data_IF_518448368306
#
_entry.id   IF_518448368306
#
_cell.length_a   1.000
_cell.length_b   1.000
_cell.length_c   1.000
_cell.angle_alpha   90.00
_cell.angle_beta   90.00
_cell.angle_gamma   90.00
#
_symmetry.space_group_name_H-M   'P 1'
#
loop_
_entity.id
_entity.type
_entity.pdbx_description
1 polymer ?
#
# COMPACT_ATOMS: atom_id res chain seq x y z
N UNK A 1 72.99 34.32 -31.81
CA UNK A 1 72.00 33.15 -32.83
C UNK A 1 70.79 31.95 -32.05
N UNK A 2 69.96 32.71 -31.59
CA UNK A 2 69.24 31.37 -31.12
C UNK A 2 67.81 30.49 -31.97
N UNK A 3 68.12 29.54 -31.48
CA UNK A 3 67.26 28.32 -32.17
C UNK A 3 65.69 28.68 -31.69
N UNK A 4 64.71 28.94 -32.80
CA UNK A 4 63.31 29.11 -32.54
C UNK A 4 62.56 27.64 -32.55
N UNK A 5 61.87 27.25 -31.23
CA UNK A 5 60.95 26.58 -31.28
C UNK A 5 59.64 26.59 -31.85
N UNK A 6 59.55 25.47 -32.61
CA UNK A 6 57.84 25.23 -33.01
C UNK A 6 57.62 24.40 -32.24
N UNK A 7 56.43 24.78 -31.58
CA UNK A 7 55.27 23.81 -30.96
C UNK A 7 54.47 22.77 -32.30
N UNK A 8 54.59 21.62 -31.53
CA UNK A 8 53.53 20.64 -31.96
C UNK A 8 52.40 20.41 -31.51
N UNK A 9 51.60 21.21 -32.43
CA UNK A 9 49.92 20.70 -32.36
C UNK A 9 49.89 19.29 -32.52
N UNK A 10 49.53 18.43 -31.55
CA UNK A 10 49.12 16.97 -31.40
C UNK A 10 47.64 17.55 -31.00
N UNK A 11 46.92 17.06 -32.28
CA UNK A 11 45.74 17.07 -32.59
C UNK A 11 44.77 16.37 -32.18
N UNK A 12 44.13 16.02 -30.89
CA UNK A 12 43.11 14.99 -30.28
C UNK A 12 42.26 14.87 -31.41
N UNK A 13 42.17 13.60 -32.24
CA UNK A 13 40.97 13.38 -32.49
C UNK A 13 40.21 12.13 -31.55
N UNK A 14 39.22 13.60 -31.05
CA UNK A 14 37.78 12.80 -30.26
C UNK A 14 36.87 12.46 -31.35
N UNK A 15 36.91 11.09 -30.99
CA UNK A 15 35.72 10.22 -31.88
C UNK A 15 34.58 10.26 -31.04
N UNK A 16 33.62 11.30 -31.48
CA UNK A 16 32.45 11.62 -31.08
C UNK A 16 31.55 10.16 -31.48
N UNK A 17 31.71 9.62 -30.08
CA UNK A 17 30.31 8.26 -30.11
C UNK A 17 28.85 9.10 -30.35
N UNK A 18 28.07 8.75 -31.08
CA UNK A 18 26.45 9.39 -31.19
C UNK A 18 25.79 9.11 -30.34
N UNK A 19 25.47 10.42 -29.04
CA UNK A 19 24.65 9.81 -28.57
C UNK A 19 23.26 10.18 -29.17
N UNK A 20 22.64 8.39 -29.62
CA UNK A 20 21.34 8.35 -30.24
C UNK A 20 20.22 8.40 -28.68
N UNK A 21 19.75 10.35 -28.85
CA UNK A 21 18.70 10.23 -28.30
C UNK A 21 18.03 9.19 -27.94
N UNK A 22 17.62 8.23 -26.75
CA UNK A 22 16.66 8.03 -26.39
C UNK A 22 15.11 8.15 -26.80
N UNK A 23 14.66 7.48 -27.86
CA UNK A 23 12.98 8.09 -28.38
C UNK A 23 12.04 8.16 -27.48
N UNK A 24 12.32 9.28 -25.97
CA UNK A 24 11.81 9.44 -24.84
C UNK A 24 10.19 9.79 -25.38
N UNK A 25 9.46 9.96 -26.68
CA UNK A 25 8.21 11.01 -27.27
C UNK A 25 7.41 9.51 -28.26
N UNK A 26 8.72 8.64 -28.55
CA UNK A 26 7.99 7.46 -29.17
C UNK A 26 6.76 6.70 -28.79
N UNK A 27 7.39 6.49 -27.35
CA UNK A 27 6.43 5.73 -26.38
C UNK A 27 4.97 5.84 -26.02
N UNK A 28 5.06 7.41 -25.78
CA UNK A 28 3.40 8.04 -25.62
C UNK A 28 2.75 7.92 -26.90
N UNK A 29 3.65 8.28 -28.27
CA UNK A 29 2.96 8.31 -29.14
C UNK A 29 1.89 7.12 -29.44
N UNK A 30 2.95 5.38 -29.41
CA UNK A 30 2.61 4.20 -29.22
C UNK A 30 1.18 3.97 -28.84
N UNK A 31 0.88 4.18 -27.56
CA UNK A 31 0.10 4.09 -26.44
C UNK A 31 -1.39 5.42 -26.31
N UNK A 32 -0.97 6.07 -27.72
CA UNK A 32 -2.31 7.38 -27.39
C UNK A 32 -3.14 6.54 -28.92
N UNK A 33 -3.05 5.97 -29.28
CA UNK A 33 -3.95 5.33 -30.40
C UNK A 33 -4.09 3.75 -30.28
N UNK A 34 -3.74 2.80 -29.06
CA UNK A 34 -3.94 1.54 -29.07
C UNK A 34 -5.18 1.46 -28.23
N UNK A 35 -6.11 0.08 -29.00
CA UNK A 35 -6.90 -0.20 -27.79
C UNK A 35 -6.57 -1.35 -26.87
N UNK A 36 -6.76 -0.86 -25.16
CA UNK A 36 -6.19 -1.81 -24.11
C UNK A 36 -6.90 -3.43 -24.42
N UNK A 37 -6.40 -4.06 -24.03
CA UNK A 37 -6.25 -5.70 -24.12
C UNK A 37 -7.05 -5.70 -22.70
N UNK A 38 -8.25 -6.70 -22.29
CA UNK A 38 -7.66 -6.90 -20.92
C UNK A 38 -7.08 -7.85 -20.49
N UNK A 39 -6.86 -8.13 -19.43
CA UNK A 39 -6.15 -9.27 -18.72
C UNK A 39 -6.85 -10.73 -18.31
N UNK A 40 -8.07 -10.00 -18.45
CA UNK A 40 -9.13 -11.56 -17.85
C UNK A 40 -8.49 -12.44 -16.56
N UNK A 41 -8.05 -11.62 -15.46
CA UNK A 41 -7.04 -12.43 -14.50
C UNK A 41 -8.33 -12.54 -13.42
N UNK A 42 -7.81 -13.04 -12.07
CA UNK A 42 -8.35 -13.20 -11.40
C UNK A 42 -8.05 -13.06 -9.99
N UNK A 43 -8.68 -12.33 -8.64
CA UNK A 43 -8.21 -12.52 -7.22
C UNK A 43 -8.55 -13.66 -6.64
N UNK A 44 -7.58 -14.02 -5.72
CA UNK A 44 -7.83 -14.96 -4.74
C UNK A 44 -8.79 -14.89 -4.04
N UNK A 45 -9.29 -15.33 -2.61
CA UNK A 45 -9.96 -15.49 -1.79
C UNK A 45 -9.48 -15.43 -0.84
N UNK A 46 -7.92 -14.69 -0.35
CA UNK A 46 -7.20 -14.39 0.36
C UNK A 46 -7.81 -13.17 1.56
N UNK A 47 -8.51 -13.11 2.79
CA UNK A 47 -8.70 -12.29 3.19
C UNK A 47 -7.96 -11.28 3.74
N UNK A 48 -7.84 -9.87 3.43
CA UNK A 48 -6.79 -8.67 4.14
C UNK A 48 -7.87 -7.71 4.96
N UNK A 49 -7.31 -7.78 6.22
CA UNK A 49 -7.59 -6.99 6.90
C UNK A 49 -6.83 -5.56 6.27
N UNK A 50 -7.80 -4.35 6.03
CA UNK A 50 -6.88 -2.90 5.54
C UNK A 50 -7.43 -2.01 6.57
N UNK A 51 -6.85 -1.18 6.99
CA UNK A 51 -6.80 -0.22 8.12
C UNK A 51 -6.04 0.91 7.58
N UNK A 52 -7.21 1.56 6.72
CA UNK A 52 -6.69 2.89 5.87
C UNK A 52 -7.72 3.86 6.10
N UNK A 53 -8.46 3.63 6.85
CA UNK A 53 -9.95 4.69 7.62
C UNK A 53 -9.85 4.98 8.51
N UNK A 54 -9.54 5.76 9.30
CA UNK A 54 -8.96 7.20 8.44
C UNK A 54 -7.79 7.25 8.01
N UNK A 55 -7.38 7.71 6.84
CA UNK A 55 -6.07 8.05 6.61
C UNK A 55 -5.30 9.09 6.90
N UNK A 56 -6.08 10.18 7.73
CA UNK A 56 -5.09 10.58 8.41
C UNK A 56 -5.39 11.05 9.71
N UNK A 57 -5.38 10.44 10.75
CA UNK A 57 -5.23 10.28 11.99
C UNK A 57 -4.88 11.57 12.87
N UNK A 58 -6.25 11.68 13.92
CA UNK A 58 -5.77 13.15 14.36
C UNK A 58 -5.86 13.10 15.68
N UNK A 59 -5.89 12.10 16.63
CA UNK A 59 -5.49 11.64 17.85
C UNK A 59 -5.95 10.25 18.02
N UNK A 60 -6.01 9.44 19.67
CA UNK A 60 -5.83 8.25 20.14
C UNK A 60 -7.51 7.47 19.31
N UNK A 61 -7.23 6.39 19.44
CA UNK A 61 -8.73 5.96 19.60
C UNK A 61 -8.01 4.26 18.05
N UNK A 62 -9.57 3.61 18.51
CA UNK A 62 -9.45 2.29 17.20
C UNK A 62 -9.79 3.06 16.03
N UNK A 63 -9.04 2.37 15.01
CA UNK A 63 -8.85 2.68 14.12
C UNK A 63 -9.84 1.93 12.97
N UNK A 64 -9.93 0.19 13.05
CA UNK A 64 -10.56 -0.37 12.50
C UNK A 64 -10.62 -1.85 13.63
N UNK A 65 -11.34 -2.41 13.69
CA UNK A 65 -11.68 -3.84 14.63
C UNK A 65 -12.53 -4.52 13.46
N UNK A 66 -12.22 -6.40 13.60
CA UNK A 66 -13.01 -7.30 13.21
C UNK A 66 -13.93 -8.02 14.10
N UNK A 67 -13.55 -7.71 15.72
CA UNK A 67 -14.52 -8.11 16.58
C UNK A 67 -16.36 -7.63 16.39
N UNK A 68 -16.87 -8.76 16.63
CA UNK A 68 -18.70 -8.18 16.91
C UNK A 68 -18.16 -6.89 17.79
N UNK A 69 -19.62 -6.10 17.81
CA UNK A 69 -19.92 -5.11 18.49
C UNK A 69 -20.24 -3.55 17.81
N UNK A 70 -19.65 -2.64 18.43
CA UNK A 70 -19.83 -1.11 17.90
C UNK A 70 -17.99 -0.23 18.74
N UNK A 71 -18.27 0.54 17.99
CA UNK A 71 -17.08 2.01 18.52
C UNK A 71 -17.76 3.28 18.06
N UNK A 72 -17.22 4.37 18.61
CA UNK A 72 -17.87 5.14 19.24
C UNK A 72 -17.35 6.24 18.07
N UNK A 73 -17.44 7.02 17.24
CA UNK A 73 -17.11 7.89 16.62
C UNK A 73 -16.76 9.09 17.26
N UNK A 74 -15.48 9.78 17.54
CA UNK A 74 -14.70 10.72 18.59
C UNK A 74 -15.52 12.25 18.04
N UNK A 75 -16.12 12.33 16.41
CA UNK A 75 -16.70 13.49 15.87
C UNK A 75 -18.10 13.85 16.10
N UNK A 76 -18.78 12.38 16.49
CA UNK A 76 -20.25 12.74 16.58
C UNK A 76 -21.01 12.01 17.67
N UNK A 77 -20.45 11.11 18.46
CA UNK A 77 -20.44 10.02 19.94
C UNK A 77 -21.15 8.89 18.80
N UNK A 78 -21.53 8.77 17.75
CA UNK A 78 -22.55 7.17 16.94
C UNK A 78 -21.98 6.22 17.53
N UNK A 79 -22.48 5.13 17.62
CA UNK A 79 -21.76 4.26 17.35
C UNK A 79 -21.88 3.47 16.05
N UNK A 80 -20.25 3.31 15.57
CA UNK A 80 -20.58 2.44 14.46
C UNK A 80 -20.03 1.19 14.63
N UNK A 81 -20.79 0.31 13.89
CA UNK A 81 -20.42 -1.41 13.65
C UNK A 81 -19.14 -1.54 13.37
N UNK A 82 -18.54 -2.62 13.78
CA UNK A 82 -17.01 -2.84 14.00
C UNK A 82 -17.65 -3.83 12.57
N UNK A 83 -16.70 -4.18 11.64
CA UNK A 83 -16.14 -4.45 10.82
C UNK A 83 -15.90 -6.42 10.91
N UNK A 84 -16.99 -6.90 11.21
CA UNK A 84 -16.86 -8.53 12.36
C UNK A 84 -16.67 -9.47 11.22
N UNK A 85 -15.28 -9.99 11.35
CA UNK A 85 -14.72 -10.93 10.38
C UNK A 85 -13.49 -12.14 11.29
N UNK A 86 -14.24 -13.23 11.11
CA UNK A 86 -13.23 -13.84 11.83
C UNK A 86 -12.33 -15.02 10.92
N UNK A 87 -10.83 -14.38 11.12
CA UNK A 87 -9.83 -15.17 9.89
C UNK A 87 -9.71 -16.45 10.50
N UNK A 88 -9.21 -17.28 9.16
CA UNK A 88 -8.73 -18.52 10.05
C UNK A 88 -8.33 -18.98 8.18
N UNK A 89 -6.65 -19.84 8.73
CA UNK A 89 -6.16 -20.06 7.35
C UNK A 89 -5.16 -19.04 7.26
N UNK A 90 -5.10 -18.86 5.39
CA UNK A 90 -3.89 -17.92 5.02
C UNK A 90 -4.97 -16.02 5.45
N UNK A 91 -4.39 -15.42 5.52
CA UNK A 91 -4.87 -13.78 5.68
C UNK A 91 -3.38 -13.20 5.41
N UNK A 92 -3.85 -11.56 5.05
CA UNK A 92 -3.29 -10.68 5.23
C UNK A 92 -3.73 -9.51 6.14
N UNK A 93 -2.76 -8.48 5.43
CA UNK A 93 -2.94 -6.92 6.56
C UNK A 93 -2.11 -6.19 6.14
N UNK A 94 -2.98 -5.19 6.08
CA UNK A 94 -2.85 -3.66 5.36
C UNK A 94 -3.27 -2.66 5.88
N UNK A 95 -1.83 -1.84 6.34
CA UNK A 95 -2.15 -0.77 7.53
C UNK A 95 -1.25 0.52 7.13
N UNK A 96 -2.28 1.47 6.63
CA UNK A 96 -1.68 2.92 6.02
C UNK A 96 -2.70 4.10 6.54
N UNK A 97 -1.29 4.86 7.52
CA UNK A 97 -2.11 5.78 8.43
C UNK A 97 -1.15 7.35 8.07
N UNK A 98 -1.79 8.49 8.41
CA UNK A 98 -0.61 9.65 8.56
C UNK A 98 -0.89 10.39 9.62
N UNK A 99 -0.88 10.88 10.53
CA UNK A 99 -0.65 11.52 11.58
C UNK A 99 -0.51 12.57 11.29
N UNK A 100 -2.14 13.76 11.57
CA UNK A 100 -2.20 15.22 11.96
C UNK A 100 -3.11 15.52 12.71
N UNK A 101 -1.98 15.76 13.87
CA UNK A 101 -2.65 15.92 15.46
C UNK A 101 -3.43 17.50 14.89
N UNK A 102 -4.44 17.53 16.29
CA UNK A 102 -5.47 18.53 16.24
C UNK A 102 -4.92 19.40 16.85
N UNK A 103 -3.89 19.54 18.09
CA UNK A 103 -3.40 20.03 18.92
C UNK A 103 -1.94 20.21 17.87
N UNK A 104 -1.80 21.27 17.35
CA UNK A 104 -0.99 21.85 16.55
C UNK A 104 0.90 22.08 17.12
N UNK A 105 0.88 21.68 18.67
CA UNK A 105 1.95 21.84 19.63
C UNK A 105 2.80 20.49 18.95
N UNK A 106 1.96 19.88 18.93
CA UNK A 106 2.83 18.26 18.68
C UNK A 106 3.33 17.96 17.53
N UNK A 107 3.27 18.73 16.43
CA UNK A 107 3.81 19.31 15.26
C UNK A 107 5.46 19.58 15.25
N UNK A 108 5.65 20.76 16.41
CA UNK A 108 6.65 20.54 16.47
C UNK A 108 7.44 20.70 17.88
N UNK A 109 7.86 20.11 18.57
CA UNK A 109 7.91 19.78 19.98
C UNK A 109 9.66 20.70 20.30
N UNK A 110 10.07 20.86 21.38
CA UNK A 110 11.18 21.50 21.82
C UNK A 110 12.49 20.27 21.55
N UNK A 111 13.56 20.65 20.95
CA UNK A 111 14.80 20.25 20.47
C UNK A 111 14.53 19.60 19.17
N UNK A 112 13.29 19.81 18.64
CA UNK A 112 13.10 19.84 16.85
C UNK A 112 12.55 18.53 16.45
N UNK A 113 11.80 17.68 17.40
CA UNK A 113 11.31 16.35 17.91
C UNK A 113 10.39 16.94 17.27
N UNK A 114 9.12 15.71 16.90
CA UNK A 114 7.80 15.44 16.44
C UNK A 114 7.11 14.92 17.52
N UNK A 115 5.92 15.14 17.87
CA UNK A 115 4.86 14.32 19.04
C UNK A 115 4.90 12.84 17.93
N UNK A 116 4.18 12.13 17.91
CA UNK A 116 3.90 10.92 17.89
C UNK A 116 2.66 10.12 18.54
N UNK A 117 2.24 9.03 17.42
CA UNK A 117 1.17 7.99 18.46
C UNK A 117 1.60 6.96 18.02
N UNK A 118 1.25 5.87 18.73
CA UNK A 118 1.96 4.43 18.61
C UNK A 118 0.75 3.71 18.07
N UNK A 119 1.01 3.41 16.46
CA UNK A 119 0.10 2.51 15.22
C UNK A 119 0.05 1.35 15.78
N UNK A 120 -0.46 0.44 16.52
CA UNK A 120 -0.66 -0.84 16.62
C UNK A 120 -1.50 -1.94 15.93
N UNK A 121 -1.37 -2.93 15.99
CA UNK A 121 -2.10 -4.28 15.78
C UNK A 121 -2.15 -5.13 16.57
N UNK A 122 -3.63 -5.43 17.44
CA UNK A 122 -4.07 -6.19 18.07
C UNK A 122 -4.54 -7.79 17.56
N UNK A 123 -3.96 -8.72 17.63
CA UNK A 123 -4.96 -10.18 17.62
C UNK A 123 -5.53 -10.63 18.72
N UNK A 124 -6.61 -11.25 18.51
CA UNK A 124 -7.80 -11.57 19.19
C UNK A 124 -7.99 -12.89 19.07
N UNK A 125 -8.08 -13.97 20.08
CA UNK A 125 -8.51 -15.47 20.12
C UNK A 125 -9.51 -15.25 20.88
N UNK A 126 -10.74 -14.97 20.67
CA UNK A 126 -12.49 -15.58 21.61
C UNK A 126 -12.25 -16.54 21.84
N UNK A 127 -11.44 -17.94 21.09
CA UNK A 127 -12.17 -18.97 21.71
C UNK A 127 -11.11 -20.31 22.92
N UNK A 128 -11.58 -21.12 22.97
CA UNK A 128 -11.08 -21.61 24.16
C UNK A 128 -9.97 -22.65 23.77
N UNK A 129 -9.21 -22.32 22.50
CA UNK A 129 -7.86 -23.27 22.29
C UNK A 129 -7.01 -22.29 21.68
N UNK A 130 -5.34 -22.12 22.04
CA UNK A 130 -4.33 -21.81 21.51
C UNK A 130 -4.70 -21.45 19.60
N UNK A 131 -4.36 -20.65 19.29
CA UNK A 131 -4.17 -20.33 17.85
C UNK A 131 -3.21 -19.67 17.32
N UNK A 132 -2.45 -20.63 16.49
CA UNK A 132 -0.64 -20.50 16.06
C UNK A 132 -0.91 -19.89 14.63
N UNK A 133 -0.12 -18.77 14.48
CA UNK A 133 0.24 -17.96 13.63
C UNK A 133 1.64 -17.75 12.85
N UNK A 134 1.71 -17.80 11.61
CA UNK A 134 2.62 -18.40 10.82
C UNK A 134 2.91 -17.51 9.56
N UNK A 135 4.15 -15.98 9.82
CA UNK A 135 3.89 -14.99 9.27
C UNK A 135 5.14 -15.40 8.01
N UNK A 136 4.81 -14.99 6.94
CA UNK A 136 6.01 -15.52 5.69
C UNK A 136 6.34 -14.60 4.92
N UNK A 137 6.04 -13.11 5.02
CA UNK A 137 5.99 -11.90 3.88
C UNK A 137 5.34 -10.67 4.64
N UNK A 138 6.67 -9.74 4.78
CA UNK A 138 5.84 -8.31 4.71
C UNK A 138 7.35 -7.75 5.73
N UNK A 139 6.50 -6.21 5.66
CA UNK A 139 7.07 -5.75 7.12
C UNK A 139 6.61 -4.21 7.95
N UNK A 140 6.97 -3.91 8.48
CA UNK A 140 6.35 -2.62 9.66
C UNK A 140 7.10 -1.69 9.16
N UNK A 141 6.90 0.21 8.90
CA UNK A 141 7.99 1.16 8.77
C UNK A 141 7.14 2.51 8.91
N UNK A 142 7.98 3.16 9.35
CA UNK A 142 7.22 4.97 9.38
C UNK A 142 8.45 5.39 8.85
N UNK A 143 7.74 6.77 9.32
CA UNK A 143 8.67 8.00 7.96
C UNK A 143 9.98 8.08 8.94
N UNK A 144 10.20 7.72 10.06
CA UNK A 144 11.51 8.24 10.45
C UNK A 144 12.74 6.75 9.71
N UNK A 145 12.00 5.92 9.53
CA UNK A 145 13.01 4.79 9.11
C UNK A 145 13.21 5.15 7.59
N UNK A 146 12.08 5.00 6.99
CA UNK A 146 11.54 4.97 5.48
C UNK A 146 11.40 6.69 5.10
N UNK A 147 12.20 7.47 5.57
CA UNK A 147 11.77 9.13 5.22
C UNK A 147 11.29 8.84 3.38
N UNK A 148 10.41 10.14 3.39
CA UNK A 148 9.86 10.56 2.16
C UNK A 148 10.85 11.43 1.38
N UNK A 149 11.80 11.00 0.30
CA UNK A 149 12.52 12.24 -0.18
C UNK A 149 11.97 12.64 -1.44
N UNK A 150 11.61 14.28 -1.67
CA UNK A 150 10.77 14.39 -2.75
C UNK A 150 11.89 14.14 -4.17
N UNK A 151 13.24 13.77 -4.11
CA UNK A 151 13.67 13.37 -5.39
C UNK A 151 13.34 12.13 -6.01
N UNK A 152 12.38 11.43 -5.31
CA UNK A 152 12.05 10.06 -5.55
C UNK A 152 10.76 9.48 -5.74
N UNK A 153 9.89 11.08 -6.03
CA UNK A 153 8.33 10.94 -6.44
C UNK A 153 7.88 10.99 -7.62
N UNK A 154 8.79 11.02 -8.44
CA UNK A 154 8.02 11.00 -9.74
C UNK A 154 9.43 9.83 -10.59
N UNK A 155 8.73 9.10 -11.39
CA UNK A 155 9.03 8.16 -12.64
C UNK A 155 9.53 6.84 -12.00
N UNK A 156 9.51 5.79 -12.80
CA UNK A 156 10.11 4.38 -12.38
C UNK A 156 11.86 4.36 -12.11
N UNK A 157 11.80 4.36 -10.98
CA UNK A 157 13.17 3.89 -10.49
C UNK A 157 14.02 2.64 -10.38
N UNK A 158 14.78 1.79 -10.40
CA UNK A 158 15.68 1.15 -10.06
C UNK A 158 15.45 0.36 -8.56
N UNK A 159 15.26 -0.33 -8.17
CA UNK A 159 15.45 -0.49 -6.46
C UNK A 159 17.29 -0.60 -6.04
N UNK A 160 17.28 0.55 -5.39
CA UNK A 160 18.90 0.26 -4.76
C UNK A 160 19.11 -0.61 -3.79
N UNK A 161 19.81 -1.05 -3.46
CA UNK A 161 20.12 -1.95 -1.93
C UNK A 161 19.68 -1.39 -0.89
N UNK A 162 19.11 0.05 -0.71
CA UNK A 162 17.89 0.63 0.43
C UNK A 162 16.82 1.48 -0.07
N UNK A 163 15.70 0.44 -0.54
CA UNK A 163 14.43 0.93 -1.13
C UNK A 163 13.42 1.94 -0.07
N UNK A 164 14.08 1.96 1.33
CA UNK A 164 13.28 2.37 2.49
C UNK A 164 13.64 4.25 2.32
N UNK A 165 14.18 4.89 1.43
CA UNK A 165 14.20 5.93 1.12
C UNK A 165 12.77 6.61 0.31
N UNK A 166 11.99 6.29 -0.17
CA UNK A 166 10.99 6.14 -0.79
C UNK A 166 9.72 6.39 0.01
N UNK A 167 9.19 5.84 1.44
CA UNK A 167 8.20 6.31 2.00
C UNK A 167 8.05 5.03 2.74
N UNK A 168 7.24 5.16 3.85
CA UNK A 168 7.10 3.54 4.45
C UNK A 168 6.08 2.68 3.92
N UNK A 169 5.37 2.97 2.70
CA UNK A 169 4.50 2.15 2.15
C UNK A 169 5.45 1.47 0.75
N UNK A 170 5.82 1.96 0.30
CA UNK A 170 6.99 1.69 -0.93
C UNK A 170 8.05 0.43 0.18
N UNK A 171 8.56 0.89 1.03
CA UNK A 171 9.07 -0.29 1.61
C UNK A 171 8.73 -1.01 1.97
N UNK A 172 7.94 -0.81 2.69
CA UNK A 172 6.84 -2.42 2.73
C UNK A 172 6.80 -3.26 1.81
N UNK A 173 6.25 -2.44 0.30
CA UNK A 173 5.18 -2.91 -0.55
C UNK A 173 6.99 -4.03 -1.06
N UNK A 174 8.64 -3.57 -1.04
CA UNK A 174 9.54 -4.14 -1.92
C UNK A 174 9.58 -5.41 -0.91
N UNK A 175 9.59 -5.01 0.19
CA UNK A 175 9.60 -6.89 1.41
C UNK A 175 8.77 -7.96 0.85
N UNK A 176 6.91 -7.45 0.57
CA UNK A 176 5.95 -7.95 -0.06
C UNK A 176 6.79 -8.82 -1.01
N UNK A 177 6.77 -7.93 -2.02
CA UNK A 177 7.72 -8.36 -3.18
C UNK A 177 8.52 -9.15 -3.39
N UNK A 178 9.57 -9.00 -2.82
CA UNK A 178 10.74 -10.03 -2.51
C UNK A 178 10.57 -11.41 -1.88
N UNK A 179 9.20 -11.42 -1.28
CA UNK A 179 8.68 -12.69 -0.35
C UNK A 179 9.64 -12.81 0.76
N UNK A 180 9.72 -11.59 1.65
CA UNK A 180 10.87 -11.11 2.66
C UNK A 180 9.84 -10.87 3.72
N UNK A 181 10.25 -12.14 5.09
CA UNK A 181 9.70 -10.97 6.26
C UNK A 181 10.65 -10.37 6.65
N UNK A 182 10.33 -9.18 7.20
CA UNK A 182 11.24 -8.13 8.08
C UNK A 182 11.59 -9.18 9.43
N UNK A 183 13.29 -9.06 9.45
CA UNK A 183 13.99 -9.51 10.74
C UNK A 183 13.17 -9.53 12.05
N UNK A 184 12.74 -8.14 12.17
CA UNK A 184 12.45 -7.52 12.99
C UNK A 184 10.91 -8.33 13.89
N UNK A 185 10.10 -9.02 12.60
CA UNK A 185 8.96 -9.57 13.02
C UNK A 185 9.34 -10.83 13.54
N UNK A 186 8.36 -11.60 14.51
CA UNK A 186 8.66 -12.96 14.65
C UNK A 186 7.68 -13.64 13.62
N UNK A 187 8.56 -14.56 13.17
CA UNK A 187 7.81 -15.25 12.21
C UNK A 187 6.50 -16.46 12.95
N UNK A 188 6.74 -16.64 13.83
CA UNK A 188 5.31 -17.39 14.28
C UNK A 188 4.86 -16.83 15.90
N UNK A 189 4.00 -16.79 16.19
CA UNK A 189 3.12 -16.23 17.59
C UNK A 189 1.72 -17.24 17.90
N UNK A 190 1.99 -17.68 19.02
CA UNK A 190 0.68 -17.86 19.74
C UNK A 190 -0.07 -17.32 20.75
N UNK A 191 -1.37 -17.14 20.25
CA UNK A 191 -2.41 -16.56 20.63
C UNK A 191 -3.13 -17.06 22.14
N UNK A 192 -2.95 -17.43 23.30
CA UNK A 192 -3.56 -18.20 24.16
C UNK A 192 -5.03 -17.70 24.07
N UNK A 193 -5.64 -19.11 24.58
CA UNK A 193 -7.11 -18.69 24.47
C UNK A 193 -7.94 -17.70 25.11
N UNK A 194 -8.46 -17.33 25.11
CA UNK A 194 -9.54 -16.35 25.33
C UNK A 194 -8.40 -14.61 25.48
N UNK A 195 -7.43 -14.88 25.00
CA UNK A 195 -6.52 -13.39 25.11
C UNK A 195 -6.57 -13.01 23.82
N UNK A 196 -5.97 -11.40 24.39
CA UNK A 196 -5.01 -10.83 22.96
C UNK A 196 -3.46 -10.43 23.45
N UNK A 197 -3.12 -9.86 22.69
CA UNK A 197 -1.98 -9.37 22.18
C UNK A 197 -1.31 -8.33 21.18
N UNK A 198 -0.28 -7.78 20.88
CA UNK A 198 0.03 -6.86 20.63
C UNK A 198 0.65 -7.34 19.39
N UNK A 199 0.41 -7.56 17.84
CA UNK A 199 1.45 -8.00 17.02
C UNK A 199 2.56 -7.29 17.04
N UNK A 200 2.57 -6.45 16.48
CA UNK A 200 3.35 -4.75 16.45
C UNK A 200 2.68 -3.82 16.78
N UNK A 201 4.09 -2.55 17.20
CA UNK A 201 3.42 -1.45 17.33
C UNK A 201 4.85 -0.65 16.56
N UNK A 202 5.15 0.40 15.99
CA UNK A 202 5.33 1.45 15.37
C UNK A 202 5.26 2.83 15.64
N UNK A 203 5.83 3.89 15.60
CA UNK A 203 5.79 5.13 15.83
C UNK A 203 5.22 5.66 14.76
N UNK A 204 3.83 6.73 14.67
CA UNK A 204 3.49 7.10 13.53
C UNK A 204 3.60 8.90 13.96
N UNK A 205 4.89 9.07 13.54
CA UNK A 205 5.32 10.94 13.47
C UNK A 205 3.97 12.08 13.32
N UNK A 206 4.42 12.99 13.88
CA UNK A 206 2.97 13.65 13.63
C UNK A 206 3.62 14.43 11.76
N UNK A 207 2.93 14.51 10.68
CA UNK A 207 2.87 14.89 9.91
C UNK A 207 3.81 13.36 9.04
N UNK A 208 3.67 12.43 9.35
CA UNK A 208 4.26 11.31 9.09
C UNK A 208 3.92 10.21 8.39
N UNK A 209 3.92 9.22 8.12
CA UNK A 209 3.25 7.94 7.83
C UNK A 209 3.93 6.84 8.38
N UNK A 210 2.60 6.15 8.42
CA UNK A 210 3.68 4.81 9.43
C UNK A 210 2.36 3.19 8.05
N UNK A 211 3.18 2.63 8.13
CA UNK A 211 2.73 1.10 7.17
C UNK A 211 3.31 -0.02 7.33
N UNK A 212 2.19 -0.93 7.36
CA UNK A 212 2.29 -2.70 7.39
C UNK A 212 1.95 -3.11 5.92
N UNK A 213 2.43 -4.24 6.22
CA UNK A 213 2.27 -5.44 5.03
C UNK A 213 2.64 -6.76 5.28
N UNK A 214 1.62 -7.51 5.75
CA UNK A 214 1.83 -8.64 5.85
C UNK A 214 0.97 -10.11 5.27
N UNK A 215 1.10 -10.79 5.51
CA UNK A 215 1.01 -12.09 5.07
C UNK A 215 1.59 -13.22 5.82
N UNK A 216 0.12 -13.75 6.25
CA UNK A 216 0.66 -15.15 7.45
C UNK A 216 -0.52 -15.85 7.08
N UNK A 217 -0.73 -17.11 7.80
CA UNK A 217 -1.51 -18.33 8.22
C UNK A 217 -1.65 -18.71 9.51
N UNK A 218 -2.66 -19.01 9.40
CA UNK A 218 -3.34 -19.69 11.27
C UNK A 218 -4.06 -20.82 11.06
N UNK A 219 -3.71 -21.24 12.03
CA UNK A 219 -4.29 -22.76 12.42
C UNK A 219 -5.81 -22.84 12.96
N UNK A 220 -6.20 -21.71 13.51
CA UNK A 220 -7.67 -21.56 14.31
C UNK A 220 -8.34 -20.03 14.09
N UNK A 221 -9.31 -20.23 14.51
CA UNK A 221 -10.14 -18.52 13.91
C UNK A 221 -9.56 -17.66 15.30
N UNK A 222 -9.45 -16.68 14.64
CA UNK A 222 -8.83 -15.41 15.44
C UNK A 222 -9.82 -13.70 15.03
N UNK A 223 -9.03 -12.78 15.49
CA UNK A 223 -9.89 -11.28 14.79
C UNK A 223 -9.14 -10.55 15.02
N UNK A 224 -8.70 -9.56 14.47
CA UNK A 224 -7.88 -8.53 14.46
C UNK A 224 -8.63 -7.15 14.85
N UNK A 225 -7.69 -6.10 15.53
CA UNK A 225 -7.83 -4.66 15.61
C UNK A 225 -6.54 -3.80 14.81
N UNK A 226 -6.93 -2.64 14.44
CA UNK A 226 -5.56 -1.81 14.54
C UNK A 226 -6.07 -0.25 15.42
N UNK A 227 -4.93 0.15 15.99
CA UNK A 227 -5.14 0.90 17.08
C UNK A 227 -4.16 2.12 17.19
N UNK A 228 -4.33 3.77 17.15
CA UNK A 228 -3.39 4.21 17.28
C UNK A 228 -3.51 5.28 18.68
N UNK A 229 -2.60 4.76 20.07
CA UNK A 229 -1.79 5.21 21.04
C UNK A 229 -1.19 6.48 21.46
N UNK A 230 -1.47 6.65 22.08
CA UNK A 230 -0.82 8.50 22.67
C UNK A 230 -0.01 8.13 23.79
N UNK A 231 1.19 8.19 23.20
CA UNK A 231 2.30 7.73 24.57
C UNK A 231 2.18 6.59 25.68
N UNK A 232 1.81 5.71 24.65
CA UNK A 232 1.70 4.07 25.93
C UNK A 232 3.30 3.47 26.17
N UNK A 233 2.77 3.48 27.53
CA UNK A 233 4.18 2.96 28.36
C UNK A 233 4.60 1.39 28.33
N UNK A 234 3.50 0.79 27.61
CA UNK A 234 3.37 -0.77 27.80
C UNK A 234 2.66 -1.31 26.76
N UNK A 235 2.01 -2.91 26.28
CA UNK A 235 1.26 -3.60 25.73
C UNK A 235 -0.45 -3.35 26.36
N UNK A 236 -0.37 -3.20 27.66
CA UNK A 236 -1.77 -3.01 27.90
C UNK A 236 -2.21 -1.71 28.06
N UNK A 237 -1.28 -0.55 28.05
CA UNK A 237 -1.86 0.35 27.54
C UNK A 237 -2.50 0.37 26.41
N UNK A 238 -2.17 0.25 24.73
CA UNK A 238 -2.65 -0.21 23.69
C UNK A 238 -3.85 -1.18 23.84
N UNK A 239 -3.90 -2.02 24.83
CA UNK A 239 -4.72 -2.95 24.43
C UNK A 239 -5.80 -1.80 25.13
N UNK A 240 -6.17 -1.45 26.35
CA UNK A 240 -6.75 -0.11 26.69
C UNK A 240 -7.60 0.53 25.71
N UNK A 241 -6.55 1.10 24.64
CA UNK A 241 -7.35 2.04 23.29
C UNK A 241 -8.44 1.03 23.05
N UNK A 242 -8.18 0.00 22.78
CA UNK A 242 -9.41 -1.01 22.03
C UNK A 242 -10.71 -0.97 23.24
N UNK A 243 -10.24 -1.27 24.58
CA UNK A 243 -11.23 -1.62 25.20
C UNK A 243 -11.89 -0.25 25.39
N UNK A 244 -11.47 1.12 25.35
CA UNK A 244 -12.32 2.90 25.15
C UNK A 244 -13.62 2.14 24.36
N UNK A 245 -13.72 1.67 23.53
CA UNK A 245 -14.56 1.64 22.70
C UNK A 245 -14.19 2.87 21.33
N UNK A 246 -13.93 3.85 21.39
CA UNK A 246 -13.56 4.94 21.38
C UNK A 246 -13.13 4.96 19.63
N UNK A 247 -13.46 5.63 19.03
CA UNK A 247 -12.92 5.58 17.59
C UNK A 247 -11.63 6.81 17.31
N UNK A 248 -10.33 6.69 16.79
CA UNK A 248 -9.46 7.38 16.13
C UNK A 248 -10.56 8.45 15.59
N UNK A 249 -9.97 10.15 16.06
CA UNK A 249 -10.75 11.33 14.85
C UNK A 249 -9.81 11.43 14.06
N UNK A 250 -10.71 12.15 12.61
CA UNK A 250 -10.17 12.02 11.17
C UNK A 250 -11.34 11.44 10.06
N UNK A 251 -12.34 10.96 10.52
CA UNK A 251 -12.91 10.10 10.29
C UNK A 251 -14.22 10.92 8.99
N UNK A 252 -13.69 11.25 8.09
CA UNK A 252 -14.18 12.35 7.21
C UNK A 252 -15.24 11.73 6.73
N UNK A 253 -15.34 10.87 6.29
CA UNK A 253 -15.78 9.85 5.73
C UNK A 253 -17.53 9.99 6.21
N UNK A 254 -17.40 9.82 7.30
CA UNK A 254 -18.13 10.10 8.47
C UNK A 254 -20.07 10.89 8.05
N UNK A 255 -19.14 11.82 7.87
CA UNK A 255 -20.34 13.05 6.85
C UNK A 255 -20.78 12.96 5.48
N UNK A 256 -19.89 11.64 4.65
CA UNK A 256 -20.34 11.02 3.35
C UNK A 256 -21.13 9.98 3.02
N UNK A 257 -21.64 9.41 4.18
CA UNK A 257 -21.90 7.98 4.37
C UNK A 257 -23.21 7.39 3.47
N UNK A 258 -23.56 8.44 3.31
CA UNK A 258 -25.15 8.52 2.35
C UNK A 258 -24.58 8.18 0.43
N UNK A 259 -23.15 9.24 0.30
CA UNK A 259 -22.74 8.96 -0.97
C UNK A 259 -21.93 7.83 -1.00
N UNK A 260 -20.99 7.42 -0.11
CA UNK A 260 -21.12 5.60 -0.33
C UNK A 260 -21.84 4.64 -0.46
N UNK A 261 -23.18 4.89 0.25
CA UNK A 261 -24.41 3.90 0.28
C UNK A 261 -24.53 4.25 -1.27
N UNK A 262 -24.95 5.24 -1.76
CA UNK A 262 -25.21 5.34 -3.13
C UNK A 262 -24.15 4.93 -4.58
N UNK A 263 -23.24 4.31 -3.93
CA UNK A 263 -22.09 3.77 -4.64
C UNK A 263 -21.16 4.95 -5.01
N UNK A 264 -21.21 6.12 -4.92
CA UNK A 264 -19.75 7.16 -5.27
C UNK A 264 -18.61 6.45 -4.42
N UNK A 265 -17.60 6.33 -5.45
CA UNK A 265 -16.45 5.92 -5.23
C UNK A 265 -15.68 6.74 -4.27
N UNK A 266 -14.91 5.76 -3.09
CA UNK A 266 -13.79 6.41 -2.65
C UNK A 266 -13.01 5.25 -2.21
N UNK A 267 -11.65 5.68 -1.97
CA UNK A 267 -11.00 4.72 -1.70
C UNK A 267 -9.85 4.76 -0.78
N UNK A 268 -10.79 4.50 0.64
CA UNK A 268 -9.96 4.42 1.98
C UNK A 268 -10.58 3.44 2.82
N UNK A 269 -10.32 2.37 2.64
CA UNK A 269 -10.81 1.33 3.72
C UNK A 269 -10.82 1.15 4.74
N UNK A 270 -11.87 0.71 5.71
CA UNK A 270 -11.30 -0.44 7.21
C UNK A 270 -12.93 -1.29 6.97
N UNK A 271 -11.97 -2.33 6.93
CA UNK A 271 -12.27 -3.60 6.47
C UNK A 271 -11.62 -4.51 6.17
N UNK A 272 -12.48 -5.54 5.80
CA UNK A 272 -11.68 -7.21 5.41
C UNK A 272 -12.12 -7.10 3.70
N UNK A 273 -10.76 -6.70 2.94
CA UNK A 273 -10.93 -7.40 1.46
C UNK A 273 -10.79 -9.11 1.09
N UNK A 274 -11.49 -9.60 0.35
CA UNK A 274 -11.04 -10.71 -0.06
C UNK A 274 -9.91 -10.44 -1.89
N UNK A 275 -8.88 -11.29 -1.39
CA UNK A 275 -7.73 -11.25 -2.27
C UNK A 275 -6.18 -10.63 -2.05
N UNK A 276 -5.78 -10.89 -1.65
CA UNK A 276 -4.51 -10.56 -1.83
C UNK A 276 -3.60 -10.28 -3.23
N UNK A 277 -3.60 -11.28 -4.10
CA UNK A 277 -3.80 -11.70 -5.38
C UNK A 277 -4.47 -11.65 -6.70
N UNK A 278 -4.33 -10.49 -7.55
CA UNK A 278 -4.78 -10.73 -8.68
C UNK A 278 -3.85 -11.50 -9.55
N UNK A 279 -4.06 -12.67 -10.49
CA UNK A 279 -3.24 -13.28 -11.16
C UNK A 279 -4.16 -13.58 -12.56
N UNK A 280 -3.11 -13.05 -14.07
CA UNK A 280 -3.46 -12.80 -15.39
C UNK A 280 -2.50 -13.78 -16.33
N UNK A 281 -3.27 -14.06 -17.17
CA UNK A 281 -1.90 -14.64 -18.28
C UNK A 281 -2.20 -14.33 -19.35
N UNK A 282 -1.48 -13.61 -20.73
CA UNK A 282 -1.23 -13.26 -21.72
C UNK A 282 -0.82 -13.92 -22.64
N UNK A 283 -1.12 -14.30 -23.83
CA UNK A 283 -0.56 -14.59 -25.04
C UNK A 283 -0.67 -13.44 -26.12
N UNK A 284 0.39 -13.45 -26.73
CA UNK A 284 0.24 -12.48 -27.60
C UNK A 284 1.38 -12.27 -28.43
N UNK A 285 1.51 -12.30 -29.92
CA UNK A 285 2.33 -11.94 -31.65
C UNK A 285 2.59 -10.67 -30.90
N UNK A 286 3.73 -9.81 -30.67
CA UNK A 286 4.07 -8.52 -31.05
C UNK A 286 4.40 -8.27 -32.28
N UNK A 287 4.36 -9.37 -33.59
CA UNK A 287 4.69 -8.85 -34.57
C UNK A 287 3.50 -8.57 -35.70
N UNK A 288 2.55 -9.08 -35.06
CA UNK A 288 0.92 -8.30 -34.89
C UNK A 288 0.59 -7.25 -34.61
N UNK A 289 1.23 -6.82 -33.65
CA UNK A 289 0.43 -5.74 -33.02
C UNK A 289 1.17 -5.58 -31.89
N UNK A 290 1.51 -4.15 -31.13
CA UNK A 290 2.04 -3.65 -29.65
C UNK A 290 0.90 -4.32 -28.50
N UNK A 291 1.00 -4.55 -27.81
CA UNK A 291 0.37 -4.95 -26.62
C UNK A 291 0.44 -4.21 -25.43
N UNK A 292 -0.97 -3.65 -25.21
CA UNK A 292 -1.40 -2.80 -24.39
C UNK A 292 -2.16 -3.40 -23.13
N UNK A 293 -2.06 -3.71 -21.89
CA UNK A 293 -2.59 -4.22 -20.79
C UNK A 293 -2.71 -3.37 -19.50
N UNK A 294 -4.27 -3.03 -19.35
CA UNK A 294 -4.35 -2.07 -17.95
C UNK A 294 -3.97 -2.76 -16.33
N UNK A 295 -3.43 -2.14 -15.57
CA UNK A 295 -3.14 -2.86 -14.12
C UNK A 295 -4.15 -1.73 -13.40
N UNK A 296 -4.43 -2.14 -12.32
CA UNK A 296 -5.29 -1.18 -10.76
C UNK A 296 -6.81 -0.73 -11.86
N UNK A 297 -7.36 -1.83 -12.84
CA UNK A 297 -8.64 -1.34 -13.95
C UNK A 297 -9.80 -0.88 -12.55
N UNK A 298 -10.91 0.02 -12.66
CA UNK A 298 -11.88 0.69 -11.71
C UNK A 298 -12.70 0.95 -12.66
N UNK A 299 -14.18 1.17 -12.28
CA UNK A 299 -15.28 1.51 -12.76
C UNK A 299 -15.30 2.92 -13.47
N UNK A 300 -14.21 3.85 -13.29
CA UNK A 300 -13.65 4.84 -13.87
C UNK A 300 -13.16 4.87 -14.47
N UNK A 301 -12.14 4.39 -14.66
CA UNK A 301 -10.81 4.14 -15.70
C UNK A 301 -10.30 2.65 -16.07
N UNK A 302 -11.31 2.09 -16.86
CA UNK A 302 -11.31 0.48 -17.53
C UNK A 302 -10.32 0.66 -18.71
N UNK A 303 -9.80 2.06 -19.07
CA UNK A 303 -9.15 1.67 -20.48
C UNK A 303 -9.97 0.88 -21.61
N UNK A 304 -11.44 1.10 -21.52
CA UNK A 304 -12.35 0.88 -23.06
C UNK A 304 -12.68 -0.77 -22.65
N UNK A 305 -11.62 -1.26 -21.79
CA UNK A 305 -12.04 -3.29 -21.54
C UNK A 305 -12.99 -3.64 -20.93
N UNK A 306 -13.79 -2.74 -20.44
CA UNK A 306 -14.84 -3.50 -19.72
C UNK A 306 -14.42 -4.22 -17.99
N UNK A 307 -13.15 -4.25 -17.89
CA UNK A 307 -12.55 -5.08 -17.04
C UNK A 307 -12.22 -4.28 -15.41
N UNK A 308 -12.71 -5.01 -14.44
CA UNK A 308 -12.50 -4.36 -13.31
C UNK A 308 -11.67 -5.18 -12.12
N UNK A 309 -10.92 -4.53 -11.75
CA UNK A 309 -9.70 -4.95 -11.20
C UNK A 309 -9.06 -4.49 -9.75
N UNK A 310 -11.11 -4.27 -8.96
CA UNK A 310 -10.94 -4.05 -7.97
C UNK A 310 -11.09 -5.47 -6.59
N UNK A 311 -10.95 -5.53 -5.93
CA UNK A 311 -10.75 -6.44 -5.01
C UNK A 311 -12.57 -6.03 -3.92
N UNK A 312 -13.29 -7.05 -3.69
CA UNK A 312 -14.67 -6.41 -2.83
C UNK A 312 -14.43 -6.72 -1.06
N UNK A 313 -15.03 -6.00 -0.35
CA UNK A 313 -15.06 -6.31 0.96
C UNK A 313 -16.01 -7.09 1.67
N UNK A 314 -15.38 -8.21 2.17
CA UNK A 314 -16.23 -8.76 2.88
C UNK A 314 -16.74 -8.87 4.37
N UNK A 315 -16.16 -7.67 4.57
CA UNK A 315 -16.67 -6.76 5.91
C UNK A 315 -16.28 -5.48 5.61
N UNK A 316 -17.09 -4.15 6.54
CA UNK A 316 -16.88 -2.83 6.47
C UNK A 316 -17.10 -2.75 7.71
N UNK A 317 -16.79 -1.45 8.19
CA UNK A 317 -16.89 -0.49 9.00
C UNK A 317 -17.72 1.21 8.23
N UNK A 318 -19.19 0.92 8.24
CA UNK A 318 -20.23 2.18 7.52
C UNK A 318 -19.28 3.31 7.01
N UNK A 319 -18.09 3.85 7.24
CA UNK A 319 -17.34 4.77 6.80
C UNK A 319 -16.54 4.45 5.90
N UNK A 320 -16.31 3.41 5.59
CA UNK A 320 -15.28 2.50 4.41
C UNK A 320 -16.07 2.77 3.17
N UNK A 321 -14.80 2.85 2.21
CA UNK A 321 -15.33 2.92 0.78
C UNK A 321 -16.21 1.25 0.60
N UNK A 322 -16.55 1.04 -0.20
CA UNK A 322 -17.21 -0.48 -0.74
C UNK A 322 -16.76 -1.59 -1.14
N UNK A 323 -15.33 -1.00 -1.92
CA UNK A 323 -14.59 -1.62 -2.15
C UNK A 323 -12.93 -1.25 -2.65
N UNK A 324 -12.30 -2.31 -2.54
CA UNK A 324 -10.51 -1.56 -2.40
C UNK A 324 -10.32 -1.11 -3.83
N UNK A 325 -10.72 0.06 -3.76
CA UNK A 325 -10.86 0.92 -4.86
C UNK A 325 -9.04 0.91 -5.53
N UNK A 326 -8.24 1.32 -4.51
CA UNK A 326 -6.90 1.64 -4.71
C UNK A 326 -6.15 -0.14 -4.70
N UNK A 327 -6.57 -0.92 -4.53
CA UNK A 327 -5.42 -2.29 -5.04
C UNK A 327 -4.89 -2.13 -3.81
N UNK A 328 -4.92 -1.75 -2.50
CA UNK A 328 -4.22 -1.79 -1.89
C UNK A 328 -3.52 -2.73 -1.36
N UNK A 329 -2.29 -3.47 -0.67
CA UNK A 329 -2.20 -4.70 -1.03
C UNK A 329 -2.42 -5.65 -1.25
N UNK A 330 -3.01 -5.30 -2.75
CA UNK A 330 -2.41 -6.53 -3.60
C UNK A 330 -1.38 -6.66 -4.73
N UNK A 331 -1.33 -7.64 -4.62
CA UNK A 331 0.26 -7.94 -5.73
C UNK A 331 -0.72 -8.68 -6.92
N UNK A 332 -0.28 -7.92 -8.36
CA UNK A 332 -0.86 -8.24 -9.46
C UNK A 332 0.67 -8.94 -9.98
N UNK A 333 0.40 -10.43 -10.55
CA UNK A 333 0.88 -10.94 -11.03
C UNK A 333 0.59 -11.93 -12.51
N UNK A 334 1.49 -11.10 -13.60
CA UNK A 334 0.66 -11.34 -14.77
C UNK A 334 2.00 -12.02 -15.67
N UNK A 335 1.44 -12.84 -16.62
CA UNK A 335 2.32 -13.97 -17.18
C UNK A 335 1.93 -12.96 -18.69
N UNK A 336 3.28 -12.66 -19.19
CA UNK A 336 3.06 -12.70 -20.41
C UNK A 336 3.87 -13.57 -21.44
N UNK A 337 3.43 -14.64 -22.35
CA UNK A 337 3.56 -15.14 -23.51
C UNK A 337 4.29 -14.55 -24.69
N UNK A 338 5.00 -13.62 -24.93
CA UNK A 338 5.86 -12.91 -25.92
C UNK A 338 5.85 -13.80 -27.12
N UNK A 339 5.16 -13.40 -28.54
CA UNK A 339 6.35 -13.98 -29.33
C UNK A 339 6.60 -12.68 -30.46
N UNK A 340 7.22 -12.96 -31.31
CA UNK A 340 8.18 -11.45 -32.13
C UNK A 340 9.63 -11.85 -32.38
N UNK A 341 9.98 -11.28 -33.37
CA UNK A 341 11.33 -11.04 -33.85
C UNK A 341 12.22 -10.20 -33.10
N UNK A 342 11.44 -9.21 -32.39
CA UNK A 342 12.24 -8.11 -31.53
C UNK A 342 12.86 -7.09 -32.03
N UNK A 343 14.01 -6.15 -31.62
CA UNK A 343 13.71 -5.89 -29.78
C UNK A 343 12.12 -5.29 -29.83
N UNK A 344 11.98 -5.75 -28.46
CA UNK A 344 10.95 -4.66 -27.72
C UNK A 344 11.40 -4.22 -27.12
N UNK A 345 10.41 -3.00 -26.31
CA UNK A 345 10.69 -2.84 -25.09
C UNK A 345 9.26 -2.73 -23.79
N UNK A 346 9.38 -3.00 -22.91
CA UNK A 346 8.24 -2.86 -21.99
C UNK A 346 7.94 -1.45 -21.52
N UNK A 347 6.86 -0.94 -21.22
CA UNK A 347 7.00 0.51 -21.02
C UNK A 347 5.91 0.96 -20.00
N UNK A 348 6.07 1.01 -18.59
CA UNK A 348 5.19 1.64 -17.94
C UNK A 348 4.64 2.89 -17.85
N UNK A 349 3.63 2.94 -18.10
CA UNK A 349 3.08 4.30 -18.30
C UNK A 349 1.76 4.16 -17.82
N UNK A 350 1.10 5.70 -17.26
CA UNK A 350 -0.31 6.40 -16.73
C UNK A 350 -0.66 7.63 -17.59
N UNK A 351 -1.26 6.91 -18.18
CA UNK A 351 -2.24 7.76 -19.68
C UNK A 351 -3.06 8.87 -18.69
N UNK A 352 -2.87 10.10 -18.84
CA UNK A 352 -3.99 10.99 -17.87
C UNK A 352 -4.96 11.03 -19.22
N UNK A 353 -6.29 10.92 -19.14
CA UNK A 353 -7.09 11.18 -19.55
C UNK A 353 -7.27 12.73 -20.06
N UNK A 354 -7.43 13.25 -21.70
CA UNK A 354 -7.56 14.66 -21.55
C UNK A 354 -6.38 15.96 -20.60
N UNK A 355 -5.84 15.29 -20.19
CA UNK A 355 -4.46 16.62 -19.59
C UNK A 355 -5.26 16.93 -17.91
N UNK A 356 -6.69 16.33 -17.18
CA UNK A 356 -7.47 16.91 -15.96
C UNK A 356 -7.32 15.95 -14.95
N UNK A 357 -6.81 15.21 -15.00
CA UNK A 357 -7.16 14.14 -13.75
C UNK A 357 -5.49 13.56 -13.36
N UNK A 358 -5.16 13.14 -12.54
CA UNK A 358 -4.19 12.80 -12.35
C UNK A 358 -4.14 11.13 -11.77
N UNK A 359 -3.65 10.05 -12.43
CA UNK A 359 -3.60 9.03 -12.34
C UNK A 359 -2.19 8.37 -11.90
N UNK A 360 -2.22 8.20 -10.79
CA UNK A 360 -1.20 7.98 -9.87
C UNK A 360 -0.94 6.33 -9.63
N UNK A 361 -0.27 5.62 -10.28
CA UNK A 361 0.32 4.53 -9.86
C UNK A 361 1.68 4.52 -8.75
N UNK A 362 1.78 3.84 -7.56
CA UNK A 362 2.54 3.85 -6.52
C UNK A 362 2.44 2.39 -6.35
N UNK A 363 3.95 2.00 -6.36
CA UNK A 363 3.83 0.03 -6.05
C UNK A 363 5.19 0.16 -6.07
N UNK A 364 5.80 -1.03 -6.35
CA UNK A 364 7.20 -1.66 -6.43
C UNK A 364 6.69 -2.71 -7.81
N UNK A 365 7.62 -2.91 -8.75
CA UNK A 365 7.35 -3.89 -10.03
C UNK A 365 8.72 -4.52 -9.96
N UNK A 366 8.19 -5.98 -10.03
CA UNK A 366 9.51 -7.03 -10.60
C UNK A 366 9.41 -7.12 -11.93
N UNK A 367 10.20 -7.47 -12.84
CA UNK A 367 10.28 -8.01 -14.11
C UNK A 367 11.15 -9.67 -13.51
N UNK A 368 10.71 -10.56 -14.21
CA UNK A 368 11.26 -11.96 -14.23
C UNK A 368 11.76 -12.63 -15.49
#
# INVERSE_FOLDING_TARGET
MRPLMMPLLVGALGLAVPVVPAPAHAYVALMAGQSARPLQGRFNNVPVLHSNQPEEVQGEGILVSTTPGYAYAAETGQPLANATYTFNGEFGLHVHHKYHPQDRSRISLPGGRRGELTLATILINPGPNPVHLRFSEGAVRNSFEAPYLATNLMGVKPLGPRPWNTGPGDATAVQMLRQQLDRRLADEITIPPYSRLVLFSTALPAKGIANALLKGRSDGPFQMAVVAAEDPTSDLDILAVLDSGRLAPGRIYLSRVNQIQSGAVFSRVAGVALGDRYEARVDHDLDQSPLHVPLTSTNRHDFGTGEIQVNPLAARMLDSSLDNVGTYGVRFKVELLLKGSGPYALVLSHPAPNGRHFIAFRGSIGIK
#
